data_IF_622546402881
#
_entry.id   IF_622546402881
#
_cell.length_a   1.000
_cell.length_b   1.000
_cell.length_c   1.000
_cell.angle_alpha   90.00
_cell.angle_beta   90.00
_cell.angle_gamma   90.00
#
_symmetry.space_group_name_H-M   'P 1'
#
loop_
_entity.id
_entity.type
_entity.pdbx_description
1 polymer ?
#
# COMPACT_ATOMS: atom_id res chain seq x y z
N UNK A 1 14.40 -12.63 21.37
CA UNK A 1 15.13 -12.34 20.34
C UNK A 1 16.67 -13.20 21.52
N UNK A 2 16.78 -14.51 20.37
CA UNK A 2 18.16 -14.98 21.38
C UNK A 2 19.45 -14.80 20.52
N UNK A 3 20.13 -13.87 21.84
CA UNK A 3 21.21 -13.01 21.74
C UNK A 3 22.26 -14.40 21.14
N UNK A 4 22.32 -15.03 21.85
CA UNK A 4 23.11 -16.44 21.19
C UNK A 4 23.46 -16.68 19.70
N UNK A 5 22.31 -16.43 19.26
CA UNK A 5 22.33 -16.86 17.84
C UNK A 5 23.32 -15.26 16.81
N UNK A 6 22.69 -14.03 17.50
CA UNK A 6 23.64 -12.99 17.24
C UNK A 6 24.55 -12.66 17.46
N UNK A 7 25.06 -13.45 18.25
CA UNK A 7 26.88 -13.34 18.71
C UNK A 7 26.85 -14.55 18.11
N UNK A 8 26.81 -15.31 17.86
CA UNK A 8 27.44 -16.34 17.19
C UNK A 8 27.83 -15.75 15.44
N UNK A 9 26.41 -15.24 14.72
CA UNK A 9 26.51 -14.68 13.63
C UNK A 9 27.85 -13.67 13.31
N UNK A 10 27.76 -12.48 14.24
CA UNK A 10 28.42 -11.36 13.95
C UNK A 10 29.59 -12.23 14.45
N UNK A 11 30.29 -12.75 15.32
CA UNK A 11 31.52 -13.19 16.12
C UNK A 11 31.69 -12.32 17.04
N UNK A 12 30.45 -11.35 17.80
CA UNK A 12 30.62 -10.35 18.90
C UNK A 12 29.90 -11.19 20.41
N UNK A 13 30.67 -10.80 21.41
CA UNK A 13 30.06 -11.12 23.01
C UNK A 13 29.26 -9.68 22.94
N UNK A 14 28.06 -10.10 23.63
CA UNK A 14 26.81 -8.95 24.13
C UNK A 14 26.92 -8.63 25.52
N UNK A 15 27.49 -7.68 26.08
CA UNK A 15 27.68 -7.90 27.44
C UNK A 15 26.71 -7.01 27.95
N UNK A 16 25.90 -5.64 27.56
CA UNK A 16 24.67 -5.00 27.57
C UNK A 16 23.85 -5.07 26.38
N UNK A 17 22.49 -5.12 26.57
CA UNK A 17 21.59 -4.85 25.66
C UNK A 17 20.06 -3.46 26.32
N UNK A 18 20.16 -2.94 25.46
CA UNK A 18 19.05 -1.67 26.07
C UNK A 18 17.95 -1.30 25.00
N UNK A 19 16.69 -1.98 25.04
CA UNK A 19 15.75 -1.07 24.08
C UNK A 19 15.32 0.09 23.92
N UNK A 20 15.91 0.91 22.32
CA UNK A 20 15.56 2.23 22.18
C UNK A 20 14.76 2.41 20.96
N UNK A 21 13.34 3.15 20.83
CA UNK A 21 12.64 3.19 20.20
C UNK A 21 12.64 2.91 18.67
N UNK A 22 12.51 0.92 18.95
CA UNK A 22 12.49 -0.06 18.02
C UNK A 22 13.44 -0.56 17.40
N UNK A 23 15.06 -0.23 17.84
CA UNK A 23 16.36 -0.50 17.37
C UNK A 23 17.04 -1.46 19.13
N UNK A 24 17.76 -2.05 19.13
CA UNK A 24 18.67 -1.84 20.13
C UNK A 24 20.08 -1.61 20.41
N UNK A 25 20.32 -0.48 21.27
CA UNK A 25 21.76 -0.52 21.25
C UNK A 25 22.41 -1.50 22.13
N UNK A 26 23.48 -2.05 21.73
CA UNK A 26 24.37 -2.82 22.49
C UNK A 26 25.49 -2.93 22.83
N UNK A 27 26.22 -2.78 23.82
CA UNK A 27 27.86 -3.12 24.14
C UNK A 27 28.04 -4.51 24.01
N UNK A 28 29.21 -4.32 23.38
CA UNK A 28 29.55 -5.60 22.75
C UNK A 28 31.35 -5.84 22.83
N UNK A 29 32.31 -7.15 23.21
CA UNK A 29 33.46 -6.85 23.48
C UNK A 29 34.48 -6.23 22.10
N UNK A 30 33.58 -5.74 21.27
CA UNK A 30 34.27 -5.21 19.60
C UNK A 30 33.80 -3.79 19.97
N UNK A 31 33.29 -3.57 21.01
CA UNK A 31 32.65 -1.63 21.03
C UNK A 31 31.05 -1.67 21.07
N UNK A 32 30.59 -0.42 21.28
CA UNK A 32 29.09 -0.23 21.11
C UNK A 32 28.05 -0.36 19.63
N UNK A 33 27.03 -1.09 19.30
CA UNK A 33 26.34 -1.45 18.15
C UNK A 33 25.28 -1.08 18.51
N UNK A 34 24.61 -0.22 17.03
CA UNK A 34 22.99 -0.66 16.68
C UNK A 34 22.89 -2.19 16.34
N UNK A 35 21.76 -2.80 16.80
CA UNK A 35 20.95 -3.98 16.57
C UNK A 35 19.67 -3.93 16.29
N UNK A 36 19.29 -3.94 14.91
CA UNK A 36 17.95 -3.68 14.50
C UNK A 36 17.73 -4.60 13.60
N UNK A 37 15.94 -4.97 14.07
CA UNK A 37 14.93 -6.17 13.20
C UNK A 37 14.85 -5.39 12.38
N UNK A 38 14.60 -6.13 11.23
CA UNK A 38 14.23 -5.64 9.64
C UNK A 38 12.88 -6.00 9.11
N UNK A 39 11.99 -5.04 8.95
CA UNK A 39 10.79 -5.47 8.15
C UNK A 39 10.67 -5.73 7.07
N UNK A 40 11.73 -5.24 6.01
CA UNK A 40 11.44 -6.02 5.05
C UNK A 40 13.04 -7.24 4.03
N UNK A 41 12.36 -7.57 3.08
CA UNK A 41 13.03 -8.53 2.74
C UNK A 41 14.47 -8.28 2.45
N UNK A 42 15.42 -9.44 2.14
CA UNK A 42 16.62 -9.74 2.16
C UNK A 42 17.16 -8.55 1.15
N UNK A 43 16.35 -8.60 -0.34
CA UNK A 43 16.46 -8.08 -1.48
C UNK A 43 17.03 -6.51 -1.00
N UNK A 44 15.64 -5.59 -0.49
CA UNK A 44 15.69 -4.31 -0.67
C UNK A 44 16.88 -4.18 0.90
N UNK A 45 17.49 -5.02 1.72
CA UNK A 45 18.20 -4.97 2.50
C UNK A 45 19.51 -4.82 1.82
N UNK A 46 20.25 -5.73 1.03
CA UNK A 46 21.27 -6.10 0.17
C UNK A 46 21.11 -4.46 -0.60
N UNK A 47 19.81 -3.64 -1.03
CA UNK A 47 20.36 -2.70 -1.87
C UNK A 47 20.74 -1.30 -1.06
N UNK A 48 19.98 -1.50 0.36
CA UNK A 48 20.39 -0.16 1.44
C UNK A 48 21.90 -0.86 1.63
N UNK A 49 22.49 -1.68 2.04
CA UNK A 49 23.71 -2.20 2.29
C UNK A 49 24.48 -1.67 1.34
N UNK A 50 24.13 -1.89 -0.64
CA UNK A 50 25.18 -1.26 -1.32
C UNK A 50 25.09 -0.16 -1.32
N UNK A 51 24.04 0.49 -1.25
CA UNK A 51 24.19 2.11 -1.25
C UNK A 51 24.54 3.29 -0.24
N UNK A 52 25.21 2.46 0.97
CA UNK A 52 25.56 2.81 1.93
C UNK A 52 27.26 2.52 1.46
N UNK A 53 27.58 1.26 1.46
CA UNK A 53 28.68 1.27 0.68
C UNK A 53 29.00 1.96 -0.42
N UNK A 54 28.45 2.61 -1.14
CA UNK A 54 28.58 3.30 -2.23
C UNK A 54 28.91 4.79 -1.90
N UNK A 55 27.92 5.35 -0.77
CA UNK A 55 28.44 6.26 -0.49
C UNK A 55 29.78 6.67 0.13
N UNK A 56 30.10 5.78 0.74
CA UNK A 56 31.76 5.47 1.32
C UNK A 56 32.33 5.74 0.73
N UNK A 57 32.55 5.08 -0.70
CA UNK A 57 32.95 5.05 -1.80
C UNK A 57 33.78 6.18 -2.36
N UNK A 58 32.36 6.81 -2.63
CA UNK A 58 32.18 8.32 -2.98
C UNK A 58 32.82 9.51 -1.81
N UNK A 59 32.93 9.04 -0.75
CA UNK A 59 33.61 10.07 0.23
C UNK A 59 33.04 10.80 1.07
N UNK A 60 31.49 10.02 1.24
CA UNK A 60 30.25 10.49 2.09
C UNK A 60 30.06 9.37 2.97
N UNK A 61 31.33 9.56 4.15
CA UNK A 61 31.75 8.72 5.36
C UNK A 61 30.57 8.51 6.56
N UNK A 62 30.05 9.60 6.40
CA UNK A 62 29.15 9.67 7.91
C UNK A 62 27.69 8.79 7.73
N UNK A 63 27.80 7.86 7.31
CA UNK A 63 26.77 6.57 7.55
C UNK A 63 26.94 5.71 8.65
N UNK A 64 25.65 5.18 9.32
CA UNK A 64 26.13 3.85 9.75
C UNK A 64 26.29 2.76 9.26
N UNK A 65 27.58 2.59 9.49
CA UNK A 65 28.13 0.91 8.44
C UNK A 65 27.59 -0.05 9.04
N UNK A 66 27.30 -1.36 8.42
CA UNK A 66 26.65 -2.38 8.45
C UNK A 66 28.23 -3.54 9.02
N UNK A 67 28.03 -4.23 9.90
CA UNK A 67 29.12 -5.29 10.25
C UNK A 67 28.38 -6.90 8.93
N UNK A 68 29.23 -7.17 8.96
CA UNK A 68 29.28 -8.29 7.92
C UNK A 68 29.08 -9.48 8.53
N UNK A 69 28.25 -10.53 8.94
CA UNK A 69 28.21 -11.88 9.63
C UNK A 69 29.37 -12.99 8.98
N UNK A 70 29.10 -13.70 9.72
CA UNK A 70 30.18 -15.03 9.22
C UNK A 70 30.61 -15.75 7.69
N UNK A 71 29.15 -15.10 7.24
CA UNK A 71 29.30 -15.88 5.89
C UNK A 71 29.23 -14.49 4.90
N UNK A 72 29.57 -13.51 5.45
CA UNK A 72 29.72 -12.26 4.57
C UNK A 72 29.06 -11.44 4.29
N UNK A 73 27.16 -12.06 4.87
CA UNK A 73 25.94 -11.23 4.53
C UNK A 73 26.08 -10.04 5.59
N UNK A 74 25.49 -8.95 5.15
CA UNK A 74 25.54 -7.73 6.18
C UNK A 74 24.20 -7.85 6.91
N UNK A 75 23.34 -9.09 7.31
CA UNK A 75 22.28 -9.18 8.05
C UNK A 75 22.76 -10.74 9.02
N UNK A 76 21.69 -11.08 9.73
CA UNK A 76 22.06 -12.67 10.63
C UNK A 76 20.22 -12.86 10.72
N UNK A 77 20.23 -14.23 10.20
CA UNK A 77 18.78 -14.48 10.11
C UNK A 77 18.46 -15.24 11.27
N UNK A 78 17.49 -15.07 12.45
CA UNK A 78 16.97 -15.37 13.70
C UNK A 78 15.45 -15.80 13.92
N UNK A 79 15.25 -16.99 13.76
CA UNK A 79 14.02 -17.45 14.02
C UNK A 79 12.84 -16.64 12.93
N UNK A 80 13.33 -16.65 11.69
CA UNK A 80 12.69 -16.34 10.27
C UNK A 80 13.10 -14.78 10.37
N UNK A 81 12.88 -14.10 11.54
CA UNK A 81 13.75 -12.43 11.01
C UNK A 81 15.04 -12.11 10.51
N UNK A 82 14.95 -10.93 10.05
CA UNK A 82 16.04 -10.03 9.70
C UNK A 82 16.52 -9.41 10.63
N UNK A 83 18.27 -9.23 10.87
CA UNK A 83 18.91 -8.10 12.03
C UNK A 83 19.78 -8.02 11.42
N UNK A 84 20.19 -6.58 11.17
CA UNK A 84 21.48 -6.18 10.64
C UNK A 84 22.20 -5.43 12.25
N UNK A 85 23.57 -5.20 11.81
CA UNK A 85 24.14 -4.30 13.34
C UNK A 85 24.98 -3.58 12.16
N UNK A 86 24.81 -2.59 12.84
CA UNK A 86 25.64 -1.50 12.65
C UNK A 86 26.75 -0.75 13.86
N UNK A 87 27.51 0.40 13.46
CA UNK A 87 27.75 1.42 14.22
C UNK A 87 27.13 1.98 15.45
N UNK A 88 27.35 2.02 16.40
CA UNK A 88 26.33 3.36 17.29
C UNK A 88 26.94 4.22 17.31
N UNK A 89 25.85 5.81 17.01
CA UNK A 89 26.45 6.97 16.34
C UNK A 89 26.37 7.40 17.59
N UNK A 90 27.40 8.23 17.91
CA UNK A 90 26.75 8.93 19.18
C UNK A 90 26.48 10.68 18.94
N UNK A 91 25.29 10.88 19.27
CA UNK A 91 24.80 11.95 19.16
C UNK A 91 23.85 12.96 19.69
N UNK A 92 23.31 14.18 19.23
CA UNK A 92 22.05 14.24 19.22
C UNK A 92 21.22 14.43 17.99
N UNK A 93 19.87 13.95 18.55
CA UNK A 93 18.90 14.63 17.11
C UNK A 93 19.07 16.46 16.50
N UNK A 94 19.00 16.92 15.17
CA UNK A 94 19.20 17.96 14.85
C UNK A 94 17.93 18.83 15.26
N UNK A 95 18.39 20.06 15.74
CA UNK A 95 17.30 21.02 16.21
C UNK A 95 16.45 21.33 14.76
N UNK A 96 15.43 21.23 14.48
CA UNK A 96 14.97 22.07 13.38
C UNK A 96 14.56 23.51 13.52
N UNK A 97 14.45 23.95 14.82
CA UNK A 97 14.20 25.44 15.25
C UNK A 97 15.62 26.18 15.08
N UNK A 98 16.43 25.25 15.38
CA UNK A 98 18.17 26.02 14.70
C UNK A 98 18.58 26.18 13.59
N UNK A 99 18.22 27.43 12.92
CA UNK A 99 18.71 27.89 11.41
C UNK A 99 20.18 27.11 11.16
N UNK A 100 20.59 27.41 11.84
CA UNK A 100 22.47 27.00 11.66
C UNK A 100 22.52 25.58 11.57
N UNK A 101 21.78 25.01 12.84
CA UNK A 101 21.63 23.36 12.27
C UNK A 101 21.04 22.83 11.33
N UNK A 102 19.73 23.74 10.50
CA UNK A 102 19.00 23.42 9.12
C UNK A 102 19.79 23.80 8.03
N UNK A 103 20.96 24.69 8.14
CA UNK A 103 21.69 25.05 7.07
C UNK A 103 22.93 23.76 6.91
N UNK A 104 23.30 23.33 8.00
CA UNK A 104 24.17 22.16 8.33
C UNK A 104 23.82 20.69 7.62
N UNK A 105 22.24 20.30 7.60
CA UNK A 105 21.74 19.35 6.96
C UNK A 105 21.15 19.64 5.73
N UNK A 106 21.00 20.74 5.51
CA UNK A 106 20.66 21.03 3.65
C UNK A 106 22.14 20.64 2.91
N UNK A 107 23.58 21.45 3.73
CA UNK A 107 24.38 20.87 2.88
C UNK A 107 24.79 19.27 2.89
N UNK A 108 24.16 18.62 4.16
CA UNK A 108 24.95 17.61 4.41
C UNK A 108 24.14 16.40 3.30
N UNK A 109 22.65 17.45 3.08
CA UNK A 109 22.00 16.77 2.37
C UNK A 109 22.61 16.58 1.21
N UNK A 110 22.48 17.33 0.23
CA UNK A 110 23.51 17.63 -0.95
C UNK A 110 24.49 17.27 -1.12
N UNK A 111 25.75 17.25 0.07
CA UNK A 111 26.85 16.11 -0.38
C UNK A 111 26.16 14.59 -0.41
N UNK A 112 25.03 14.15 0.35
CA UNK A 112 24.65 12.95 -0.20
C UNK A 112 23.98 12.55 -1.01
N UNK A 113 23.53 13.58 -1.90
CA UNK A 113 22.55 13.60 -3.19
C UNK A 113 24.30 13.17 -4.35
N UNK A 114 25.50 14.28 -3.87
CA UNK A 114 26.22 14.33 -5.09
C UNK A 114 26.97 12.71 -4.89
N UNK A 115 26.85 12.19 -3.98
CA UNK A 115 27.76 10.97 -3.45
C UNK A 115 27.06 9.69 -3.93
N UNK A 116 25.49 9.80 -4.03
CA UNK A 116 24.78 8.89 -4.30
C UNK A 116 24.32 8.56 -5.92
N UNK A 117 25.06 9.52 -6.51
CA UNK A 117 25.44 9.54 -8.42
C UNK A 117 25.85 8.09 -9.20
N UNK A 118 25.24 7.79 -9.48
CA UNK A 118 26.17 6.23 -10.12
C UNK A 118 26.15 5.21 -9.31
N UNK A 119 25.13 4.98 -8.38
CA UNK A 119 24.71 3.60 -7.95
C UNK A 119 24.21 2.86 -8.37
N UNK A 120 24.89 1.70 -8.88
CA UNK A 120 24.38 0.65 -9.76
C UNK A 120 24.37 -0.45 -8.48
N UNK A 121 22.92 -1.15 -8.21
CA UNK A 121 22.71 -1.53 -6.76
C UNK A 121 22.74 -3.48 -7.30
N UNK A 122 23.23 -4.03 -6.87
CA UNK A 122 23.36 -5.46 -6.87
C UNK A 122 22.27 -6.37 -7.71
N UNK A 123 22.37 -6.98 -8.53
CA UNK A 123 21.63 -7.61 -9.69
C UNK A 123 20.50 -8.36 -8.92
N UNK A 124 20.67 -8.93 -7.53
CA UNK A 124 19.74 -9.35 -6.58
C UNK A 124 19.16 -8.55 -5.92
N UNK A 125 19.49 -7.43 -5.96
CA UNK A 125 18.65 -6.42 -5.23
C UNK A 125 17.72 -5.09 -6.10
N UNK A 126 18.24 -5.53 -7.45
CA UNK A 126 17.24 -4.66 -8.11
C UNK A 126 15.83 -4.94 -8.13
N UNK A 127 15.14 -4.48 -7.19
CA UNK A 127 13.89 -4.78 -7.17
C UNK A 127 13.08 -4.42 -8.50
N UNK A 128 13.10 -5.86 -8.89
CA UNK A 128 11.79 -5.80 -9.60
C UNK A 128 11.20 -7.11 -8.80
N UNK A 129 10.52 -6.79 -7.86
CA UNK A 129 9.64 -8.29 -7.14
C UNK A 129 8.94 -8.92 -8.33
N UNK A 130 8.20 -10.14 -8.76
CA UNK A 130 7.02 -10.42 -8.91
C UNK A 130 6.21 -9.55 -9.33
N UNK A 131 5.35 -8.90 -8.08
CA UNK A 131 4.71 -8.01 -8.06
C UNK A 131 5.30 -6.94 -8.91
N UNK A 132 6.22 -6.32 -8.81
CA UNK A 132 6.36 -4.77 -9.75
C UNK A 132 6.34 -5.31 -11.02
N UNK A 133 7.23 -6.50 -11.48
CA UNK A 133 7.31 -6.67 -12.70
C UNK A 133 5.69 -6.96 -13.46
N UNK A 134 4.86 -7.85 -12.99
CA UNK A 134 3.22 -7.39 -12.72
C UNK A 134 2.71 -6.16 -12.96
N UNK A 135 2.82 -5.33 -12.22
CA UNK A 135 2.58 -4.33 -11.99
C UNK A 135 2.76 -3.47 -13.13
N UNK A 136 3.83 -3.32 -13.33
CA UNK A 136 4.56 -2.76 -14.44
C UNK A 136 3.94 -2.58 -15.72
N UNK A 137 3.79 -4.32 -16.10
CA UNK A 137 3.44 -4.63 -17.51
C UNK A 137 1.42 -3.96 -17.37
N UNK A 138 0.73 -4.41 -16.15
CA UNK A 138 -0.28 -4.11 -16.14
C UNK A 138 -0.81 -2.62 -16.05
N UNK A 139 -0.07 -1.87 -15.75
CA UNK A 139 -0.01 -0.31 -14.90
C UNK A 139 -0.47 0.64 -16.03
N UNK A 140 -0.26 0.56 -17.70
CA UNK A 140 -0.72 1.40 -18.48
C UNK A 140 -2.33 1.48 -18.69
N UNK A 141 -3.12 -0.43 -19.14
CA UNK A 141 -4.32 -0.53 -19.01
C UNK A 141 -5.10 0.01 -17.56
N UNK A 142 -4.94 0.01 -16.35
CA UNK A 142 -5.63 0.42 -15.19
C UNK A 142 -5.36 1.95 -15.10
N UNK A 143 -4.36 2.60 -15.77
CA UNK A 143 -3.94 4.41 -15.91
C UNK A 143 -4.83 4.57 -17.17
N UNK A 144 -5.17 4.00 -18.13
CA UNK A 144 -5.97 4.21 -18.95
C UNK A 144 -7.59 4.26 -18.77
N UNK A 145 -7.70 3.41 -17.97
CA UNK A 145 -9.18 2.72 -17.19
C UNK A 145 -9.46 4.29 -16.86
N UNK A 146 -8.44 3.92 -15.54
CA UNK A 146 -8.83 5.52 -14.35
C UNK A 146 -9.08 6.58 -14.95
N UNK A 147 -8.50 6.88 -16.06
CA UNK A 147 -9.01 8.49 -16.76
C UNK A 147 -10.15 8.07 -17.80
N UNK A 148 -10.51 7.14 -17.96
CA UNK A 148 -11.64 7.23 -18.86
C UNK A 148 -13.05 7.15 -17.45
N UNK A 149 -12.57 6.86 -16.57
CA UNK A 149 -13.94 6.98 -15.31
C UNK A 149 -13.64 8.45 -14.99
N UNK A 150 -13.03 9.25 -14.98
CA UNK A 150 -12.20 10.87 -14.66
C UNK A 150 -13.15 11.41 -15.37
N UNK A 151 -12.38 11.18 -16.66
CA UNK A 151 -13.51 11.65 -17.62
C UNK A 151 -15.28 11.32 -17.75
N UNK A 152 -15.82 10.38 -17.53
CA UNK A 152 -16.90 9.97 -17.21
C UNK A 152 -17.41 10.76 -16.14
N UNK A 153 -16.76 10.87 -14.90
CA UNK A 153 -17.57 11.21 -13.81
C UNK A 153 -17.63 12.89 -14.07
N UNK A 154 -16.24 13.44 -14.79
CA UNK A 154 -16.28 15.41 -15.20
C UNK A 154 -17.34 15.58 -16.21
N UNK A 155 -17.86 14.35 -17.16
CA UNK A 155 -18.97 14.70 -17.91
C UNK A 155 -20.46 14.47 -17.07
N UNK A 156 -20.27 13.72 -16.30
CA UNK A 156 -21.48 13.56 -15.35
C UNK A 156 -22.27 14.93 -14.28
N UNK A 157 -23.61 15.00 -14.10
CA UNK A 157 -23.37 15.76 -13.02
C UNK A 157 -23.41 15.39 -11.46
N UNK A 158 -22.01 14.90 -11.23
CA UNK A 158 -21.47 14.49 -10.09
C UNK A 158 -21.64 15.89 -9.17
N UNK A 159 -21.08 16.90 -9.36
CA UNK A 159 -21.42 17.95 -8.48
C UNK A 159 -22.43 18.56 -7.75
N UNK A 160 -22.97 18.49 -8.77
CA UNK A 160 -24.52 18.73 -8.24
C UNK A 160 -25.19 17.56 -7.07
N UNK A 161 -24.90 15.99 -7.75
CA UNK A 161 -25.20 15.46 -6.68
C UNK A 161 -24.35 15.49 -5.48
N UNK A 162 -23.66 15.70 -5.46
CA UNK A 162 -22.99 16.09 -3.80
C UNK A 162 -23.56 17.36 -3.15
N UNK A 163 -24.11 18.54 -4.01
CA UNK A 163 -24.78 19.52 -3.43
C UNK A 163 -26.36 18.85 -3.34
N UNK A 164 -26.98 18.21 -3.56
CA UNK A 164 -28.07 17.56 -3.31
C UNK A 164 -27.88 16.96 -2.15
N UNK A 165 -27.27 15.49 -1.82
CA UNK A 165 -26.66 15.43 -0.83
C UNK A 165 -25.99 15.60 0.03
N UNK A 166 -25.58 16.76 0.42
CA UNK A 166 -25.40 17.95 1.73
C UNK A 166 -26.27 18.64 1.85
N UNK A 167 -27.34 19.00 0.79
CA UNK A 167 -28.85 19.41 1.22
C UNK A 167 -29.79 18.44 2.06
N UNK A 168 -29.69 17.56 1.58
CA UNK A 168 -30.57 16.36 2.15
C UNK A 168 -29.93 15.92 3.43
N UNK A 169 -28.97 15.79 3.67
CA UNK A 169 -27.51 15.40 5.03
C UNK A 169 -27.94 14.02 5.17
N UNK A 170 -27.79 13.67 4.23
CA UNK A 170 -28.06 12.21 4.15
C UNK A 170 -26.20 11.68 4.33
N UNK A 171 -26.00 10.14 4.61
CA UNK A 171 -25.16 10.01 4.50
C UNK A 171 -24.67 8.16 3.95
N UNK A 172 -23.85 7.49 4.00
CA UNK A 172 -23.23 6.29 3.23
C UNK A 172 -22.47 5.93 4.54
N UNK A 173 -22.67 4.54 4.51
CA UNK A 173 -21.98 3.53 5.31
C UNK A 173 -20.50 3.72 5.35
N UNK A 174 -20.49 3.48 3.72
CA UNK A 174 -18.90 3.62 3.05
C UNK A 174 -18.08 1.88 3.41
N UNK A 175 -18.69 1.12 3.90
CA UNK A 175 -18.37 -0.24 4.32
C UNK A 175 -19.62 -1.10 4.34
N UNK A 176 -20.36 -1.14 2.65
CA UNK A 176 -21.31 -1.64 3.20
C UNK A 176 -21.15 -2.75 2.34
N UNK A 177 -20.91 -4.30 3.33
CA UNK A 177 -20.28 -5.53 2.82
C UNK A 177 -20.84 -6.45 3.44
N UNK A 178 -20.83 -7.68 3.19
CA UNK A 178 -21.52 -8.95 3.25
C UNK A 178 -21.13 -9.50 5.44
N UNK A 179 -20.05 -9.06 5.36
CA UNK A 179 -19.72 -8.75 6.84
C UNK A 179 -21.10 -8.41 7.87
N UNK A 180 -21.16 -6.92 7.35
CA UNK A 180 -21.91 -6.12 8.02
C UNK A 180 -23.59 -6.03 7.81
N UNK A 181 -23.71 -6.72 6.79
CA UNK A 181 -25.03 -7.04 6.29
C UNK A 181 -25.51 -8.72 7.60
N UNK A 182 -26.27 -8.57 8.25
CA UNK A 182 -26.88 -10.17 9.31
C UNK A 182 -28.26 -9.68 8.73
N UNK A 183 -28.48 -11.32 8.52
CA UNK A 183 -29.77 -11.65 8.04
C UNK A 183 -30.40 -12.64 9.11
N UNK A 184 -31.65 -12.43 9.50
CA UNK A 184 -32.20 -12.93 10.84
C UNK A 184 -32.42 -14.04 10.36
N UNK A 185 -33.35 -14.90 11.21
CA UNK A 185 -34.05 -16.02 10.94
C UNK A 185 -35.73 -15.74 10.74
N UNK A 186 -35.89 -14.56 10.84
CA UNK A 186 -37.41 -14.19 10.60
C UNK A 186 -37.66 -13.29 9.45
N UNK A 187 -36.00 -13.53 8.44
CA UNK A 187 -35.62 -12.68 7.56
C UNK A 187 -35.51 -11.19 7.77
N UNK A 188 -35.80 -10.85 8.84
CA UNK A 188 -35.02 -9.18 9.27
C UNK A 188 -33.58 -9.11 8.42
N UNK A 189 -32.98 -7.87 8.08
CA UNK A 189 -32.20 -7.49 8.02
C UNK A 189 -31.76 -6.36 8.93
N UNK A 190 -30.30 -6.48 9.24
CA UNK A 190 -29.50 -5.57 10.19
C UNK A 190 -28.52 -5.55 9.23
N UNK A 191 -28.26 -3.88 9.71
CA UNK A 191 -26.76 -3.44 9.25
C UNK A 191 -25.86 -3.08 10.52
N UNK A 192 -25.26 -3.54 10.21
CA UNK A 192 -23.64 -3.10 11.65
C UNK A 192 -22.39 -2.22 10.70
N UNK A 193 -21.35 -1.54 12.08
CA UNK A 193 -19.85 -1.40 11.53
C UNK A 193 -20.21 0.04 10.93
N UNK A 194 -20.90 1.21 11.63
CA UNK A 194 -21.05 2.28 11.13
C UNK A 194 -19.89 2.75 10.91
N UNK A 195 -18.45 3.08 11.84
CA UNK A 195 -17.17 3.46 12.19
C UNK A 195 -16.74 4.70 10.53
N UNK A 196 -16.97 3.87 9.57
CA UNK A 196 -16.93 4.22 8.26
C UNK A 196 -17.88 5.52 7.71
N UNK A 197 -18.98 5.78 8.35
CA UNK A 197 -20.02 6.71 8.01
C UNK A 197 -19.75 7.90 7.22
N UNK A 198 -19.86 8.72 6.12
CA UNK A 198 -19.93 10.11 5.97
C UNK A 198 -20.66 10.13 5.25
N UNK A 199 -21.10 11.74 5.02
CA UNK A 199 -21.86 12.46 4.29
C UNK A 199 -20.81 12.29 2.82
N UNK A 200 -21.96 11.71 1.78
CA UNK A 200 -21.18 11.31 -0.18
C UNK A 200 -22.59 10.60 -0.86
N UNK A 201 -22.50 10.90 -1.65
CA UNK A 201 -23.46 10.65 -2.50
C UNK A 201 -23.59 8.58 -2.78
N UNK A 202 -25.11 8.98 -2.73
CA UNK A 202 -25.99 7.35 -2.38
C UNK A 202 -24.92 6.38 -3.43
N UNK A 203 -24.56 6.84 -4.68
CA UNK A 203 -24.11 6.48 -5.73
C UNK A 203 -22.88 5.25 -5.05
N UNK A 204 -22.20 5.88 -4.31
CA UNK A 204 -20.92 5.30 -3.87
C UNK A 204 -20.72 4.11 -3.09
N UNK A 205 -21.67 4.10 -2.34
CA UNK A 205 -22.34 2.67 -1.58
C UNK A 205 -22.68 1.71 -2.26
N UNK A 206 -23.98 2.05 -3.11
CA UNK A 206 -23.93 1.18 -4.19
C UNK A 206 -23.36 0.62 -5.38
N UNK A 207 -21.93 1.92 -5.36
CA UNK A 207 -21.19 0.87 -6.84
C UNK A 207 -19.99 -0.35 -5.86
N UNK A 208 -19.77 0.27 -4.44
CA UNK A 208 -18.60 -0.14 -3.63
C UNK A 208 -19.60 -1.96 -3.22
N UNK A 209 -21.10 -1.29 -3.10
CA UNK A 209 -21.48 -2.91 -2.88
C UNK A 209 -21.59 -3.97 -4.13
N UNK A 210 -22.10 -3.42 -5.03
CA UNK A 210 -22.07 -3.80 -6.60
C UNK A 210 -20.32 -4.41 -6.78
N UNK A 211 -19.41 -3.77 -7.12
CA UNK A 211 -18.09 -4.11 -7.31
C UNK A 211 -17.97 -5.29 -6.05
N UNK A 212 -18.17 -5.46 -4.84
CA UNK A 212 -18.24 -6.78 -4.00
C UNK A 212 -18.93 -7.56 -4.69
N UNK A 213 -19.83 -7.83 -4.92
CA UNK A 213 -20.98 -8.83 -5.57
C UNK A 213 -20.01 -9.52 -6.47
N UNK A 214 -19.71 -8.71 -7.53
CA UNK A 214 -19.92 -9.01 -9.14
C UNK A 214 -17.97 -9.89 -8.94
N UNK A 215 -17.39 -9.34 -8.46
CA UNK A 215 -15.82 -9.94 -8.67
C UNK A 215 -16.10 -11.16 -8.23
N UNK A 216 -17.16 -11.80 -6.79
CA UNK A 216 -17.39 -13.24 -6.63
C UNK A 216 -18.55 -14.21 -7.87
N UNK A 217 -18.68 -13.39 -8.12
CA UNK A 217 -20.02 -13.69 -9.61
C UNK A 217 -19.60 -13.54 -11.08
N UNK A 218 -18.19 -13.72 -11.41
CA UNK A 218 -17.30 -13.35 -12.31
C UNK A 218 -18.41 -12.51 -13.47
N UNK A 219 -18.27 -11.13 -12.27
CA UNK A 219 -18.75 -9.84 -12.96
C UNK A 219 -19.97 -10.14 -14.07
N UNK A 220 -20.85 -10.94 -13.88
CA UNK A 220 -22.00 -11.15 -14.22
C UNK A 220 -23.30 -10.26 -14.28
N UNK A 221 -23.72 -9.90 -15.01
CA UNK A 221 -24.42 -8.26 -15.47
C UNK A 221 -25.61 -8.62 -14.75
N UNK A 222 -26.31 -9.70 -14.63
CA UNK A 222 -27.69 -10.21 -13.48
C UNK A 222 -27.70 -9.86 -12.79
N UNK A 223 -26.65 -10.14 -11.58
CA UNK A 223 -26.26 -9.62 -10.36
C UNK A 223 -26.11 -7.83 -10.23
N UNK A 224 -25.90 -7.26 -11.58
CA UNK A 224 -26.15 -5.71 -11.09
C UNK A 224 -26.98 -5.43 -11.55
N UNK A 225 -27.99 -5.87 -12.62
CA UNK A 225 -29.78 -5.46 -12.30
C UNK A 225 -30.12 -5.74 -11.44
N UNK A 226 -30.10 -7.31 -10.86
CA UNK A 226 -30.95 -7.77 -9.74
C UNK A 226 -30.69 -6.22 -8.72
N UNK A 227 -29.72 -5.95 -8.17
CA UNK A 227 -28.89 -4.95 -7.10
C UNK A 227 -29.82 -3.89 -7.58
N UNK A 228 -29.72 -3.29 -8.93
CA UNK A 228 -30.09 -1.73 -9.54
C UNK A 228 -31.64 -1.90 -8.71
N UNK A 229 -32.70 -2.84 -9.60
CA UNK A 229 -34.42 -3.37 -9.76
C UNK A 229 -34.52 -3.13 -8.26
N UNK A 230 -33.57 -4.02 -7.36
CA UNK A 230 -34.08 -4.24 -5.69
C UNK A 230 -34.00 -2.99 -4.98
N UNK A 231 -32.61 -2.03 -5.58
CA UNK A 231 -33.12 -0.19 -5.03
C UNK A 231 -34.13 0.21 -5.64
N UNK A 232 -34.15 0.25 -7.06
CA UNK A 232 -35.12 1.14 -7.72
C UNK A 232 -36.64 1.10 -6.88
N UNK A 233 -37.04 -0.09 -6.30
CA UNK A 233 -38.36 -0.35 -5.64
C UNK A 233 -38.47 0.48 -4.39
N UNK A 234 -37.42 1.04 -3.95
CA UNK A 234 -37.88 1.62 -2.99
C UNK A 234 -37.23 3.52 -2.47
N UNK A 235 -36.18 3.26 -4.10
CA UNK A 235 -35.85 4.84 -3.96
C UNK A 235 -34.69 4.51 -5.15
N UNK A 236 -35.81 4.88 -6.49
CA UNK A 236 -35.44 5.39 -8.01
C UNK A 236 -34.24 6.15 -8.04
N UNK A 237 -33.17 5.79 -8.64
CA UNK A 237 -31.82 6.27 -9.31
C UNK A 237 -32.33 7.21 -10.46
N UNK A 238 -32.26 8.31 -10.89
CA UNK A 238 -32.01 9.09 -12.11
C UNK A 238 -30.57 8.99 -13.20
N UNK A 239 -30.82 9.63 -13.85
CA UNK A 239 -29.86 9.09 -15.00
C UNK A 239 -28.57 9.94 -14.61
N UNK A 240 -28.87 10.91 -14.20
CA UNK A 240 -27.23 11.38 -13.61
C UNK A 240 -26.69 11.27 -12.64
N UNK A 241 -27.43 9.66 -11.31
CA UNK A 241 -26.79 8.79 -10.57
C UNK A 241 -26.67 7.81 -11.59
N UNK A 242 -26.72 6.88 -12.90
CA UNK A 242 -26.01 6.13 -13.06
C UNK A 242 -25.30 6.51 -14.11
N UNK A 243 -24.74 7.60 -14.59
CA UNK A 243 -23.25 8.49 -14.94
C UNK A 243 -22.56 8.28 -13.89
N UNK A 244 -22.81 8.34 -12.77
CA UNK A 244 -21.92 8.65 -12.01
C UNK A 244 -21.42 7.53 -11.19
N UNK A 245 -22.42 5.81 -10.83
CA UNK A 245 -22.54 4.73 -10.63
C UNK A 245 -21.83 4.28 -11.32
N UNK A 246 -21.57 4.42 -13.41
CA UNK A 246 -21.02 3.84 -13.58
C UNK A 246 -19.46 4.68 -13.79
N UNK A 247 -19.15 5.75 -13.83
CA UNK A 247 -17.73 6.00 -13.33
C UNK A 247 -17.05 5.38 -12.13
N UNK A 248 -17.84 5.14 -11.14
CA UNK A 248 -17.31 4.33 -9.80
C UNK A 248 -17.08 3.26 -10.42
N UNK A 249 -17.89 2.61 -10.64
CA UNK A 249 -17.89 1.15 -11.39
C UNK A 249 -16.42 0.86 -12.57
N UNK A 250 -16.29 2.08 -13.36
CA UNK A 250 -14.96 2.00 -14.20
C UNK A 250 -13.67 2.15 -13.29
N UNK A 251 -14.05 3.55 -12.21
CA UNK A 251 -12.65 2.88 -11.56
C UNK A 251 -11.96 1.72 -11.33
N UNK A 252 -11.04 1.40 -11.48
CA UNK A 252 -9.94 0.43 -11.01
C UNK A 252 -9.72 0.62 -9.43
N UNK A 253 -10.39 0.40 -9.00
CA UNK A 253 -10.50 0.91 -7.29
C UNK A 253 -9.40 -0.33 -6.39
N UNK A 254 -9.82 -1.67 -6.93
CA UNK A 254 -8.99 -2.75 -6.55
C UNK A 254 -7.60 -2.64 -6.65
N UNK A 255 -7.38 -2.07 -7.84
CA UNK A 255 -5.74 -2.11 -8.62
C UNK A 255 -4.85 -1.31 -7.97
N UNK A 256 -5.53 -0.20 -7.78
CA UNK A 256 -5.50 1.17 -6.88
C UNK A 256 -5.06 1.01 -5.43
N UNK A 257 -6.34 0.31 -4.83
CA UNK A 257 -5.80 0.04 -3.39
C UNK A 257 -4.75 -1.15 -2.75
N UNK A 258 -4.40 -1.62 -3.94
CA UNK A 258 -3.57 -2.25 -3.86
C UNK A 258 -2.14 -2.08 -3.99
N UNK A 259 -1.44 -1.62 -4.94
CA UNK A 259 -0.84 -1.06 -5.30
C UNK A 259 -0.48 0.09 -3.85
N UNK A 260 -1.45 0.84 -3.72
CA UNK A 260 -0.80 1.94 -2.51
C UNK A 260 -0.49 0.85 -1.11
N UNK A 261 -1.09 -0.44 -0.72
CA UNK A 261 -0.93 -1.03 0.09
C UNK A 261 0.35 -1.59 0.17
N UNK A 262 1.05 -2.21 -1.33
CA UNK A 262 2.47 -2.94 -1.62
C UNK A 262 3.06 -1.74 -1.32
N UNK A 263 3.07 -0.24 -1.58
CA UNK A 263 4.16 0.55 -1.75
C UNK A 263 4.28 1.38 -0.43
N UNK A 264 3.36 1.54 0.16
CA UNK A 264 3.06 2.31 1.49
C UNK A 264 3.35 1.74 2.44
N UNK A 265 3.13 0.11 2.25
CA UNK A 265 3.43 -0.58 3.15
C UNK A 265 2.06 -0.54 4.68
N UNK A 266 1.11 -0.26 3.79
CA UNK A 266 -0.42 -0.15 4.41
C UNK A 266 -0.39 -1.46 5.80
N UNK A 267 -0.25 -2.50 5.14
CA UNK A 267 -0.89 -3.63 5.37
C UNK A 267 0.77 -4.60 5.73
N UNK A 268 0.71 -5.84 6.60
CA UNK A 268 1.78 -6.67 6.84
C UNK A 268 1.57 -7.78 6.25
N UNK A 269 1.00 -7.70 4.68
CA UNK A 269 1.23 -9.40 3.98
C UNK A 269 2.29 -9.16 3.69
N UNK A 270 2.51 -10.94 3.44
CA UNK A 270 3.65 -11.51 2.55
C UNK A 270 3.26 -10.85 0.94
N UNK A 271 4.59 -11.29 0.34
CA UNK A 271 5.04 -11.04 -0.99
C UNK A 271 3.78 -12.04 -1.84
N UNK A 272 3.99 -12.90 -1.30
CA UNK A 272 2.94 -14.30 -1.94
C UNK A 272 1.69 -13.80 -1.75
N UNK A 273 0.95 -13.17 -0.88
CA UNK A 273 -0.42 -12.23 -1.24
C UNK A 273 -0.83 -11.38 -1.87
N UNK A 274 0.28 -10.39 -2.09
CA UNK A 274 0.22 -9.38 -2.99
C UNK A 274 0.06 -9.59 -4.37
N UNK A 275 1.21 -10.66 -4.78
CA UNK A 275 1.39 -11.01 -5.84
C UNK A 275 -0.34 -11.66 -6.59
N UNK A 276 -0.50 -12.65 -5.61
CA UNK A 276 -1.63 -13.42 -6.30
C UNK A 276 -2.84 -12.78 -5.80
N UNK A 277 -2.61 -11.57 -5.28
CA UNK A 277 -4.01 -10.44 -5.40
C UNK A 277 -3.73 -9.91 -7.03
N UNK A 278 -2.70 -9.39 -6.94
CA UNK A 278 -2.74 -8.64 -8.06
C UNK A 278 -2.75 -9.77 -9.49
N UNK A 279 -2.42 -10.62 -9.23
CA UNK A 279 -2.78 -11.77 -10.33
C UNK A 279 -4.11 -12.07 -10.51
N UNK A 280 -5.07 -12.17 -9.94
CA UNK A 280 -6.38 -12.40 -9.19
C UNK A 280 -7.15 -11.01 -10.05
N UNK A 281 -6.58 -9.88 -10.30
CA UNK A 281 -7.07 -8.57 -10.82
C UNK A 281 -7.03 -8.54 -12.15
N UNK A 282 -6.08 -8.92 -12.32
CA UNK A 282 -5.52 -8.92 -13.70
C UNK A 282 -6.37 -9.95 -14.41
N UNK A 283 -6.18 -11.27 -14.22
CA UNK A 283 -7.14 -12.58 -14.56
C UNK A 283 -8.83 -12.28 -14.85
N UNK A 284 -9.30 -11.36 -13.81
CA UNK A 284 -10.57 -10.73 -14.29
C UNK A 284 -10.86 -9.81 -15.50
N UNK A 285 -9.88 -9.25 -15.82
CA UNK A 285 -9.35 -8.01 -16.43
C UNK A 285 -10.68 -7.90 -17.95
N UNK A 286 -10.82 -9.47 -18.81
CA UNK A 286 -11.34 -9.51 -19.97
C UNK A 286 -13.45 -9.25 -19.13
N UNK A 287 -13.41 -9.79 -18.59
CA UNK A 287 -14.94 -10.01 -17.65
C UNK A 287 -15.32 -8.76 -17.17
N UNK A 288 -14.55 -8.11 -16.48
CA UNK A 288 -14.54 -6.77 -16.24
C UNK A 288 -14.95 -5.58 -17.36
N UNK A 289 -14.32 -6.02 -18.56
CA UNK A 289 -14.63 -4.84 -19.60
C UNK A 289 -15.41 -5.12 -19.94
N UNK A 290 -16.16 -6.78 -20.60
CA UNK A 290 -17.70 -7.11 -20.84
C UNK A 290 -18.67 -6.67 -19.94
N UNK A 291 -18.12 -6.68 -18.46
CA UNK A 291 -19.50 -5.81 -17.56
C UNK A 291 -19.63 -4.67 -18.08
N UNK A 292 -18.42 -3.50 -18.05
CA UNK A 292 -18.66 -2.56 -18.19
C UNK A 292 -19.51 -2.03 -19.44
N UNK A 293 -19.13 -2.59 -20.35
CA UNK A 293 -19.41 -2.66 -22.12
C UNK A 293 -21.47 -2.86 -21.82
N UNK A 294 -21.83 -3.96 -21.54
CA UNK A 294 -22.76 -4.38 -20.77
C UNK A 294 -23.27 -3.41 -20.48
N UNK A 295 -22.90 -3.04 -18.96
CA UNK A 295 -23.90 -1.92 -18.51
C UNK A 295 -23.63 -0.39 -18.55
N UNK A 296 -22.67 0.03 -19.33
CA UNK A 296 -23.28 1.06 -20.22
C UNK A 296 -24.19 0.78 -21.48
N UNK A 297 -24.38 -0.09 -22.06
CA UNK A 297 -25.41 -0.12 -23.11
C UNK A 297 -26.70 -0.36 -22.13
N UNK A 298 -26.78 -1.10 -20.99
CA UNK A 298 -28.27 -1.02 -20.61
C UNK A 298 -28.89 -0.12 -20.29
N UNK A 299 -28.15 0.61 -18.86
CA UNK A 299 -27.97 2.11 -18.36
C UNK A 299 -27.96 2.98 -19.30
N UNK A 300 -27.71 2.97 -20.97
CA UNK A 300 -27.37 4.55 -21.66
C UNK A 300 -26.54 5.45 -21.05
N UNK A 301 -25.47 5.20 -20.40
CA UNK A 301 -24.49 5.78 -19.74
C UNK A 301 -23.80 6.14 -20.56
N UNK A 302 -23.11 7.57 -20.40
CA UNK A 302 -21.84 8.39 -20.90
C UNK A 302 -20.45 7.77 -21.00
#
# INVERSE_FOLDING_TARGET
MREFEIERQFQIKIDIIKANKGIYYIKTNKGERCLKKINYGPQKLLFVYGAKEHLIKNGFKNVDKYFLNIDGEPYALVNEDLYTLSEWLEGRECDFHNIEEVKIAAETLAKLHEASKGYDPPENSKLKSDFDLLYLKSMEFYKDIAKKALNTLNASEYVKLCEIAEHEKGFCHHDYTYHNIILGNDNSVSVIDFDYCKREVRTFDISNFMIKVLKRNNWNIDFANAIIESYNKVSKLDECEYNVLYAYLQFPQRYWRLANRYYYNEVNWGQNTFDSKLESIINEKEEYLKFLEHFKNEYNTI
#
